data_IF_656383637070
#
_entry.id   IF_656383637070
#
_cell.length_a   1.000
_cell.length_b   1.000
_cell.length_c   1.000
_cell.angle_alpha   90.00
_cell.angle_beta   90.00
_cell.angle_gamma   90.00
#
_symmetry.space_group_name_H-M   'P 1'
#
loop_
_entity.id
_entity.type
_entity.pdbx_description
1 polymer ?
#
# COMPACT_ATOMS: atom_id res chain seq x y z
N UNK A 1 15.96 4.04 15.98
CA UNK A 1 15.58 2.71 16.17
C UNK A 1 14.03 2.58 16.53
N UNK A 2 13.33 2.57 15.39
CA UNK A 2 11.42 2.63 15.20
C UNK A 2 10.99 1.44 14.83
N UNK A 3 11.33 0.36 15.01
CA UNK A 3 10.59 -0.85 14.51
C UNK A 3 10.51 -1.99 15.73
N UNK A 4 10.17 -1.23 16.86
CA UNK A 4 9.96 -2.39 17.87
C UNK A 4 8.91 -2.10 19.03
N UNK A 5 7.99 -2.33 18.85
CA UNK A 5 6.85 -3.22 19.55
C UNK A 5 4.93 -3.68 19.15
N UNK A 6 5.27 -4.64 18.98
CA UNK A 6 3.99 -5.42 18.93
C UNK A 6 2.71 -4.59 20.01
N UNK A 7 1.50 -3.96 18.83
CA UNK A 7 0.07 -3.39 19.21
C UNK A 7 -0.51 -3.45 17.92
N UNK A 8 -1.76 -3.99 17.87
CA UNK A 8 -2.56 -4.15 16.67
C UNK A 8 -2.72 -2.29 16.63
N UNK A 9 -2.96 -1.39 17.74
CA UNK A 9 -2.96 -0.10 17.78
C UNK A 9 -1.99 0.55 17.14
N UNK A 10 -1.01 -0.06 16.99
CA UNK A 10 0.43 0.83 16.56
C UNK A 10 0.37 0.91 15.09
N UNK A 11 -0.87 0.45 14.65
CA UNK A 11 -0.98 0.27 13.05
C UNK A 11 -1.50 1.47 12.77
N UNK A 12 -2.91 2.00 12.99
CA UNK A 12 -3.95 2.84 12.97
C UNK A 12 -3.32 4.19 13.28
N UNK A 13 -2.65 4.50 14.19
CA UNK A 13 -1.99 5.52 14.62
C UNK A 13 -0.53 6.02 13.72
N UNK A 14 0.20 4.76 12.95
CA UNK A 14 1.07 4.59 12.29
C UNK A 14 0.80 5.57 10.78
N UNK A 15 0.26 4.74 10.31
CA UNK A 15 -0.52 5.16 8.87
C UNK A 15 -1.63 6.64 8.92
N UNK A 16 -2.28 6.44 9.92
CA UNK A 16 -2.85 8.42 10.30
C UNK A 16 -1.64 9.14 10.00
N UNK A 17 -0.32 9.08 10.67
CA UNK A 17 0.89 9.77 10.79
C UNK A 17 1.74 9.87 9.37
N UNK A 18 1.56 8.92 8.99
CA UNK A 18 2.20 8.97 7.22
C UNK A 18 1.40 9.51 6.30
N UNK A 19 0.12 9.67 6.64
CA UNK A 19 -1.01 10.58 6.19
C UNK A 19 -0.98 11.81 6.11
N UNK A 20 -0.52 11.91 7.26
CA UNK A 20 -0.51 13.62 8.47
C UNK A 20 0.52 14.40 7.59
N UNK A 21 1.93 13.45 7.57
CA UNK A 21 3.57 13.55 7.02
C UNK A 21 3.66 14.42 5.73
N UNK A 22 2.67 12.85 4.88
CA UNK A 22 3.18 13.07 3.12
C UNK A 22 2.26 14.93 3.15
N UNK A 23 0.49 15.09 3.76
CA UNK A 23 -0.12 16.23 3.43
C UNK A 23 1.05 17.12 4.00
N UNK A 24 1.84 17.24 5.22
CA UNK A 24 2.84 18.52 5.39
C UNK A 24 3.96 18.56 5.00
N UNK A 25 3.93 17.45 3.72
CA UNK A 25 5.42 17.89 2.46
C UNK A 25 6.60 17.63 3.52
N UNK A 26 6.57 16.62 4.52
CA UNK A 26 7.75 16.33 5.20
C UNK A 26 8.53 15.19 4.69
N UNK A 27 7.68 14.16 4.20
CA UNK A 27 8.19 12.90 3.52
C UNK A 27 7.53 13.00 2.07
N UNK A 28 8.78 12.59 1.27
CA UNK A 28 8.63 12.17 0.21
C UNK A 28 7.72 11.10 -0.27
N UNK A 29 6.50 11.46 -0.90
CA UNK A 29 5.69 10.17 -1.17
C UNK A 29 5.74 8.99 -1.77
N UNK A 30 7.15 9.20 -2.70
CA UNK A 30 7.36 8.53 -3.56
C UNK A 30 8.65 7.30 -2.75
N UNK A 31 9.33 7.88 -1.73
CA UNK A 31 10.26 7.28 -0.43
C UNK A 31 9.17 6.38 -0.15
N UNK A 32 8.11 6.65 0.21
CA UNK A 32 7.09 5.76 1.27
C UNK A 32 6.78 4.72 0.38
N UNK A 33 6.07 4.86 -1.05
CA UNK A 33 6.10 3.95 -1.79
C UNK A 33 7.29 2.77 -2.05
N UNK A 34 8.30 3.41 -2.37
CA UNK A 34 9.52 2.59 -2.22
C UNK A 34 9.79 1.60 -1.03
N UNK A 35 9.20 2.26 -0.21
CA UNK A 35 9.67 1.66 1.35
C UNK A 35 8.30 0.61 1.80
N UNK A 36 6.95 0.96 0.98
CA UNK A 36 6.46 -0.04 0.91
C UNK A 36 6.47 -1.47 -0.05
N UNK A 37 6.54 -0.95 -1.11
CA UNK A 37 7.24 -1.79 -2.21
C UNK A 37 8.37 -2.73 -2.13
N UNK A 38 9.34 -2.21 -1.23
CA UNK A 38 10.02 -3.64 -0.63
C UNK A 38 9.95 -4.56 0.35
N UNK A 39 8.67 -3.95 1.43
CA UNK A 39 8.31 -4.82 2.52
C UNK A 39 7.25 -5.62 1.65
N UNK A 40 6.38 -5.26 0.86
CA UNK A 40 5.26 -6.18 -0.26
C UNK A 40 6.36 -7.83 -0.46
N UNK A 41 7.48 -7.44 -0.59
CA UNK A 41 8.22 -8.15 -1.27
C UNK A 41 9.13 -9.18 -0.43
N UNK A 42 9.16 -8.75 0.76
CA UNK A 42 10.18 -9.37 1.63
C UNK A 42 9.70 -10.96 2.21
N UNK A 43 10.31 -11.73 2.72
CA UNK A 43 10.40 -12.88 3.05
C UNK A 43 9.75 -13.51 3.95
N UNK A 44 9.09 -12.12 5.09
CA UNK A 44 8.27 -12.58 6.05
C UNK A 44 7.00 -12.03 5.51
N UNK A 45 6.16 -13.05 5.34
CA UNK A 45 4.53 -13.29 5.08
C UNK A 45 3.89 -11.96 6.30
N UNK A 46 4.60 -12.55 7.63
CA UNK A 46 3.81 -11.68 9.01
C UNK A 46 4.31 -9.65 8.43
N UNK A 47 5.04 -9.41 7.72
CA UNK A 47 5.72 -8.47 7.78
C UNK A 47 4.36 -7.78 5.99
N UNK A 48 4.39 -8.79 4.90
CA UNK A 48 3.85 -8.17 4.27
C UNK A 48 2.41 -7.78 4.53
N UNK A 49 2.12 -9.36 5.43
CA UNK A 49 0.09 -8.66 5.73
C UNK A 49 0.07 -7.64 6.46
N UNK A 50 0.98 -6.96 6.94
CA UNK A 50 1.04 -6.20 8.10
C UNK A 50 1.14 -4.81 6.66
N UNK A 51 1.86 -5.05 6.26
CA UNK A 51 1.89 -4.01 4.84
C UNK A 51 0.51 -3.74 4.21
N UNK A 52 0.39 -5.10 4.04
CA UNK A 52 -1.34 -5.18 3.16
C UNK A 52 -2.65 -4.29 3.90
N UNK A 53 -3.03 -4.56 5.04
CA UNK A 53 -3.80 -4.19 6.11
C UNK A 53 -3.34 -2.14 5.98
N UNK A 54 -1.75 -2.10 6.07
CA UNK A 54 -1.87 -0.41 5.73
C UNK A 54 -2.28 -0.06 4.45
N UNK A 55 -2.03 -0.62 3.23
CA UNK A 55 -2.80 -0.79 1.48
C UNK A 55 -4.32 -0.25 2.15
N UNK A 56 -4.69 -1.17 2.72
CA UNK A 56 -6.08 -1.52 2.77
C UNK A 56 -6.85 0.01 3.41
N UNK A 57 -5.85 0.19 4.91
CA UNK A 57 -6.27 1.48 5.54
C UNK A 57 -6.28 2.69 4.48
N UNK A 58 -4.97 3.18 3.87
CA UNK A 58 -4.55 3.79 2.37
C UNK A 58 -5.80 4.08 1.80
N UNK A 59 -6.56 2.84 1.10
CA UNK A 59 -6.85 2.69 0.32
C UNK A 59 -8.66 3.20 0.39
N UNK A 60 -9.22 3.35 2.24
CA UNK A 60 -10.30 3.15 2.14
C UNK A 60 -9.70 4.84 2.72
N UNK A 61 -9.03 5.67 3.69
CA UNK A 61 -8.87 6.42 5.09
C UNK A 61 -8.17 7.57 4.50
N UNK A 62 -7.38 7.36 3.38
CA UNK A 62 -6.21 7.81 3.00
C UNK A 62 -6.41 9.18 2.39
N UNK A 63 -5.11 9.84 2.22
CA UNK A 63 -6.03 11.23 0.95
C UNK A 63 -5.87 10.76 0.25
N UNK A 64 -6.51 11.84 -0.79
CA UNK A 64 -6.56 11.37 -2.24
C UNK A 64 -5.62 11.64 -3.08
N UNK A 65 -4.48 12.74 -2.86
CA UNK A 65 -3.47 12.73 -3.46
C UNK A 65 -2.50 11.78 -3.29
N UNK A 66 -2.66 10.93 -1.78
CA UNK A 66 -1.78 9.50 -1.63
C UNK A 66 -2.06 8.71 -2.31
N UNK A 67 -3.67 8.20 -2.55
CA UNK A 67 -3.93 7.18 -3.15
C UNK A 67 -3.93 7.45 -4.90
N UNK A 68 -4.00 8.78 -5.32
CA UNK A 68 -3.27 9.08 -6.46
C UNK A 68 -2.06 8.41 -7.18
N UNK A 69 -1.20 9.18 -6.49
CA UNK A 69 0.40 8.52 -6.63
C UNK A 69 0.56 7.33 -6.55
N UNK A 70 -0.15 6.44 -5.50
CA UNK A 70 -0.20 4.98 -5.64
C UNK A 70 -1.03 4.93 -6.86
N UNK A 71 -2.00 4.89 -7.70
CA UNK A 71 -2.00 4.51 -8.32
C UNK A 71 -1.72 4.83 -9.73
N UNK A 72 -1.30 6.34 -9.44
CA UNK A 72 -0.14 6.29 -11.20
C UNK A 72 1.18 5.74 -10.95
N UNK A 73 1.72 5.68 -9.77
CA UNK A 73 3.43 4.89 -9.75
C UNK A 73 3.09 3.45 -10.68
N UNK A 74 2.13 2.35 -10.57
CA UNK A 74 1.68 1.27 -10.63
C UNK A 74 2.67 0.10 -10.38
N UNK A 75 4.03 0.92 -9.31
CA UNK A 75 4.49 -0.13 -8.24
C UNK A 75 4.38 -0.63 -7.51
N UNK A 76 2.91 -0.11 -6.83
CA UNK A 76 2.33 -1.22 -5.67
C UNK A 76 1.77 -2.27 -6.68
N UNK A 77 1.00 -1.76 -7.69
CA UNK A 77 0.26 -3.09 -8.54
C UNK A 77 1.17 -4.09 -8.95
N UNK A 78 2.86 -4.07 -9.56
CA UNK A 78 3.67 -4.73 -9.52
C UNK A 78 3.68 -5.69 -8.45
N UNK A 79 4.29 -4.92 -7.31
CA UNK A 79 4.07 -5.91 -5.81
C UNK A 79 3.66 -6.32 -5.60
N UNK A 80 2.13 -6.07 -5.54
CA UNK A 80 1.27 -7.17 -5.57
C UNK A 80 0.85 -8.21 -6.22
N UNK A 81 0.67 -7.87 -7.67
CA UNK A 81 1.01 -9.33 -8.24
C UNK A 81 2.41 -9.93 -8.53
N UNK A 82 3.11 -9.70 -7.98
CA UNK A 82 4.67 -10.83 -7.43
C UNK A 82 4.58 -11.45 -5.90
N UNK A 83 4.09 -10.64 -5.36
CA UNK A 83 3.29 -11.61 -4.11
C UNK A 83 2.30 -12.35 -3.96
N UNK A 84 1.27 -11.88 -5.21
CA UNK A 84 0.10 -13.00 -5.38
C UNK A 84 1.07 -14.67 -5.83
N UNK A 85 1.51 -14.37 -7.06
CA UNK A 85 2.77 -15.40 -7.58
C UNK A 85 2.74 -16.23 -6.54
N UNK A 86 3.90 -15.44 -5.88
CA UNK A 86 5.12 -16.16 -4.94
C UNK A 86 3.74 -17.04 -3.81
N UNK A 87 2.86 -16.32 -3.23
CA UNK A 87 1.66 -16.59 -2.32
C UNK A 87 0.62 -17.56 -2.84
N UNK A 88 0.74 -18.04 -3.89
CA UNK A 88 -0.38 -18.04 -5.00
C UNK A 88 -1.88 -19.25 -4.55
N UNK A 89 -1.37 -19.42 -3.36
CA UNK A 89 -2.53 -20.68 -2.56
C UNK A 89 -2.14 -20.21 -1.67
N UNK A 90 -1.45 -19.35 -0.55
CA UNK A 90 -1.39 -19.04 0.72
C UNK A 90 -2.52 -17.85 1.73
N UNK A 91 -2.24 -17.78 2.29
CA UNK A 91 -3.00 -16.46 3.27
C UNK A 91 -3.13 -15.50 3.02
N UNK A 92 -2.49 -14.92 2.69
CA UNK A 92 -2.40 -13.43 1.71
C UNK A 92 -2.56 -13.16 0.64
N UNK A 93 -2.66 -13.88 -0.15
CA UNK A 93 -2.89 -13.65 -1.63
C UNK A 93 -4.40 -13.36 -1.55
N UNK A 94 -5.51 -13.59 -1.03
CA UNK A 94 -6.97 -12.98 -1.18
C UNK A 94 -7.02 -11.64 -0.62
N UNK A 95 -5.95 -11.08 0.22
CA UNK A 95 -6.01 -9.62 0.46
C UNK A 95 -5.14 -8.52 -0.46
N UNK A 96 -4.22 -9.91 -0.94
CA UNK A 96 -3.37 -9.00 -1.98
C UNK A 96 -4.27 -8.68 -3.51
N UNK A 97 -4.64 -9.94 -3.92
CA UNK A 97 -5.87 -9.38 -5.02
C UNK A 97 -6.68 -8.70 -5.10
N UNK A 98 -7.23 -8.31 -4.14
CA UNK A 98 -8.57 -7.30 -3.79
C UNK A 98 -7.97 -5.90 -3.82
N UNK A 99 -6.45 -5.64 -2.81
CA UNK A 99 -5.82 -4.62 -3.10
C UNK A 99 -5.62 -4.20 -4.58
N UNK A 100 -4.81 -5.55 -5.29
CA UNK A 100 -4.67 -5.31 -6.75
C UNK A 100 -5.43 -4.87 -7.17
N UNK A 101 -6.92 -5.25 -7.39
CA UNK A 101 -8.25 -4.69 -7.85
C UNK A 101 -8.85 -3.53 -7.48
N UNK A 102 -8.79 -2.91 -6.51
CA UNK A 102 -8.66 -1.25 -5.96
C UNK A 102 -8.00 -0.87 -6.32
N UNK A 103 -6.38 -0.74 -6.69
CA UNK A 103 -5.57 0.24 -7.44
C UNK A 103 -5.31 -0.36 -9.03
N UNK A 104 -5.73 -1.73 -9.28
CA UNK A 104 -5.65 -1.15 -11.09
C UNK A 104 -7.28 -0.73 -11.87
N UNK A 105 -8.38 -0.95 -10.89
CA UNK A 105 -9.71 -0.44 -11.47
C UNK A 105 -10.14 0.92 -11.29
N UNK A 106 -8.93 1.83 -10.71
CA UNK A 106 -9.07 2.97 -10.89
C UNK A 106 -8.10 3.76 -11.67
N UNK A 107 -7.28 2.75 -12.47
CA UNK A 107 -5.90 3.48 -13.55
C UNK A 107 -6.66 3.14 -14.66
N UNK A 108 -8.10 2.60 -14.90
CA UNK A 108 -9.04 2.58 -16.40
C UNK A 108 -9.57 3.74 -16.24
N UNK A 109 -10.29 4.12 -14.83
CA UNK A 109 -11.21 5.41 -14.61
C UNK A 109 -10.44 6.61 -14.99
N UNK A 110 -9.20 6.57 -14.91
CA UNK A 110 -8.52 7.99 -15.22
C UNK A 110 -8.07 8.14 -16.50
N UNK A 111 -8.36 6.74 -17.18
CA UNK A 111 -8.11 7.26 -18.85
C UNK A 111 -9.25 7.60 -19.82
N UNK A 112 -10.36 7.51 -19.53
CA UNK A 112 -11.66 7.65 -19.83
C UNK A 112 -12.10 8.70 -19.56
N UNK A 113 -11.28 9.92 -19.07
CA UNK A 113 -12.36 11.35 -19.27
C UNK A 113 -12.07 12.07 -19.88
N UNK A 114 -12.50 11.80 -21.38
CA UNK A 114 -12.69 12.83 -22.51
C UNK A 114 -12.43 14.38 -21.93
N UNK A 115 -11.65 15.13 -22.44
CA UNK A 115 -11.67 16.36 -22.58
C UNK A 115 -12.56 17.15 -23.30
#
# INVERSE_FOLDING_TARGET
TVLNSTSPATNMNSITHICTMINSNKINIDDVIDGIKRKLLDSDTRINRQVLNILSTISTKGNSAVIKHIKQSGDIGGALQILIEKDALGLITIEARQLFQRFEFHRTFVSDSPK
#
